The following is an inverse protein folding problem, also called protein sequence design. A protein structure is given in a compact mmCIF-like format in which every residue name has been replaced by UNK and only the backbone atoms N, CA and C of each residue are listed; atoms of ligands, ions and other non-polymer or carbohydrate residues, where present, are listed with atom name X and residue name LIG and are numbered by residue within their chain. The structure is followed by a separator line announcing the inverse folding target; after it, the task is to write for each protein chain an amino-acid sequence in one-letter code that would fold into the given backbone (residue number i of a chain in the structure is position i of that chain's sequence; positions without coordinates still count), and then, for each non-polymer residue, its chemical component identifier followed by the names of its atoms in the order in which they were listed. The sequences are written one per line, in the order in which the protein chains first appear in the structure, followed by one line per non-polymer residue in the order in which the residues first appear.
data_IF_587631443524
#
_entry.id   IF_587631443524
#
_cell.length_a   1.000
_cell.length_b   1.000
_cell.length_c   1.000
_cell.angle_alpha   90.00
_cell.angle_beta   90.00
_cell.angle_gamma   90.00
#
_symmetry.space_group_name_H-M   'P 1'
#
loop_
_entity.id
_entity.type
_entity.pdbx_description
1 polymer ?
#
# COMPACT_ATOMS: atom_id res chain seq x y z
N UNK A 1 -51.24 -24.90 -9.21
CA UNK A 1 -49.67 -25.16 -9.01
C UNK A 1 -49.92 -23.33 -8.84
N UNK A 2 -49.35 -22.72 -7.90
CA UNK A 2 -48.86 -21.06 -7.75
C UNK A 2 -48.39 -21.22 -6.54
N UNK A 3 -46.43 -21.44 -6.87
CA UNK A 3 -45.38 -21.17 -6.57
C UNK A 3 -45.52 -19.54 -6.26
N UNK A 4 -45.29 -18.99 -5.45
CA UNK A 4 -45.05 -17.39 -5.02
C UNK A 4 -43.79 -17.21 -5.01
N UNK A 5 -43.89 -15.91 -6.03
CA UNK A 5 -42.28 -15.65 -6.47
C UNK A 5 -41.10 -14.27 -5.38
N UNK A 6 -41.55 -14.72 -4.32
CA UNK A 6 -40.99 -13.67 -3.06
C UNK A 6 -39.78 -14.20 -2.55
N UNK A 7 -39.25 -15.41 -2.14
CA UNK A 7 -38.64 -15.72 -1.58
C UNK A 7 -37.05 -16.17 -2.10
N UNK A 8 -36.62 -15.45 -3.47
CA UNK A 8 -35.39 -15.41 -4.61
C UNK A 8 -34.70 -13.93 -4.19
N UNK A 9 -35.01 -13.18 -4.00
CA UNK A 9 -34.32 -11.40 -3.80
C UNK A 9 -33.72 -11.45 -2.16
N UNK A 10 -34.45 -11.84 -1.45
CA UNK A 10 -33.92 -11.83 -0.01
C UNK A 10 -32.34 -12.67 0.31
N UNK A 11 -32.59 -13.91 -0.80
CA UNK A 11 -30.97 -14.65 -0.33
C UNK A 11 -30.26 -14.50 -1.57
N UNK A 12 -30.56 -13.60 -2.59
CA UNK A 12 -29.56 -13.23 -2.95
C UNK A 12 -28.66 -11.79 -2.49
N UNK A 13 -29.60 -11.08 -2.20
CA UNK A 13 -29.67 -9.62 -1.23
C UNK A 13 -28.28 -10.08 -0.24
N UNK A 14 -28.88 -10.96 0.86
CA UNK A 14 -27.45 -11.66 1.38
C UNK A 14 -26.30 -12.56 1.11
N UNK A 15 -26.34 -12.63 -0.25
CA UNK A 15 -25.48 -13.32 -0.54
C UNK A 15 -24.50 -12.20 -1.17
N UNK A 16 -25.08 -10.88 -2.01
CA UNK A 16 -24.41 -9.93 -2.41
C UNK A 16 -23.62 -9.14 -1.47
N UNK A 17 -24.61 -8.86 -0.02
CA UNK A 17 -23.85 -8.48 1.12
C UNK A 17 -22.75 -9.22 1.69
N UNK A 18 -22.87 -10.24 1.44
CA UNK A 18 -21.82 -11.33 2.45
C UNK A 18 -20.66 -11.62 1.34
N UNK A 19 -20.86 -11.40 -0.35
CA UNK A 19 -19.56 -10.79 -1.14
C UNK A 19 -18.54 -10.01 -0.88
N UNK A 20 -19.45 -8.85 -0.67
CA UNK A 20 -18.85 -7.62 -0.07
C UNK A 20 -18.01 -7.71 1.02
N UNK A 21 -18.82 -8.04 2.22
CA UNK A 21 -18.20 -8.09 3.69
C UNK A 21 -17.06 -8.89 3.71
N UNK A 22 -16.77 -9.48 2.55
CA UNK A 22 -15.57 -10.46 2.72
C UNK A 22 -14.56 -9.75 1.71
N UNK A 23 -15.20 -9.15 0.83
CA UNK A 23 -13.76 -7.75 0.15
C UNK A 23 -13.48 -6.46 1.12
N UNK A 24 -14.27 -6.13 2.21
CA UNK A 24 -14.37 -5.30 3.24
C UNK A 24 -13.26 -5.75 4.36
N UNK A 25 -13.41 -7.27 4.29
CA UNK A 25 -12.31 -7.78 5.76
C UNK A 25 -11.07 -7.59 4.99
N UNK A 26 -10.78 -8.17 3.47
CA UNK A 26 -9.38 -7.81 3.19
C UNK A 26 -8.58 -6.79 3.20
N UNK A 27 -9.07 -5.36 3.71
CA UNK A 27 -8.52 -4.65 4.05
C UNK A 27 -8.08 -4.07 5.76
N UNK A 28 -8.22 -5.18 6.88
CA UNK A 28 -7.59 -4.70 8.36
C UNK A 28 -6.35 -5.42 8.12
N UNK A 29 -5.34 -4.46 7.41
CA UNK A 29 -3.67 -4.01 8.56
C UNK A 29 -3.43 -3.35 9.32
N UNK A 30 -4.54 -4.40 10.38
CA UNK A 30 -3.88 -3.39 11.83
C UNK A 30 -2.66 -4.23 12.08
N UNK A 31 -1.30 -4.04 11.33
CA UNK A 31 -0.65 -4.45 12.18
C UNK A 31 0.12 -3.05 12.68
N UNK A 32 -0.88 -2.51 14.33
CA UNK A 32 -0.14 -2.26 14.90
C UNK A 32 0.82 -2.76 15.70
N UNK A 33 2.50 -2.42 15.22
CA UNK A 33 3.33 -2.57 15.75
C UNK A 33 4.71 -3.35 14.73
N UNK A 34 4.71 -3.11 13.34
CA UNK A 34 6.06 -3.64 12.36
C UNK A 34 6.26 -2.65 11.66
N UNK A 35 5.54 -2.03 10.94
CA UNK A 35 6.16 -1.40 9.79
C UNK A 35 7.20 -0.79 9.97
N UNK A 36 8.40 -0.45 8.96
CA UNK A 36 9.94 -0.55 9.48
C UNK A 36 9.63 0.94 8.82
N UNK A 37 9.49 2.12 9.77
CA UNK A 37 9.07 3.34 9.07
C UNK A 37 11.29 3.95 9.28
N UNK A 38 12.24 3.21 8.58
CA UNK A 38 13.38 3.47 8.44
C UNK A 38 14.41 2.57 8.07
N UNK A 39 14.86 2.62 6.63
CA UNK A 39 16.05 1.58 6.15
C UNK A 39 17.05 2.39 6.19
N UNK A 40 18.46 2.08 7.17
CA UNK A 40 19.40 2.57 7.89
C UNK A 40 18.95 3.53 7.94
N UNK A 41 19.87 4.84 7.45
CA UNK A 41 19.88 6.34 7.97
C UNK A 41 18.82 7.18 7.10
N UNK A 42 17.91 6.42 6.24
CA UNK A 42 16.34 7.25 5.85
C UNK A 42 15.40 6.78 6.30
N UNK A 43 14.36 8.01 6.36
CA UNK A 43 13.21 7.22 6.69
C UNK A 43 11.97 7.04 6.14
N UNK A 44 11.41 6.11 6.36
CA UNK A 44 10.10 5.85 4.60
C UNK A 44 8.67 5.94 5.52
N UNK A 45 8.22 6.74 5.16
CA UNK A 45 7.03 7.23 5.56
C UNK A 45 6.22 7.14 4.69
N UNK A 46 4.91 6.60 4.69
CA UNK A 46 3.44 6.53 3.98
C UNK A 46 3.63 8.22 2.69
N UNK A 47 3.44 7.41 1.00
CA UNK A 47 2.84 6.19 0.72
C UNK A 47 4.13 5.00 0.49
N UNK A 48 5.41 5.35 1.22
CA UNK A 48 6.29 4.65 0.72
C UNK A 48 6.02 3.40 1.78
N UNK A 49 6.51 2.25 1.70
CA UNK A 49 6.98 1.13 2.63
C UNK A 49 8.11 0.27 2.34
N UNK A 50 8.61 -0.58 3.48
CA UNK A 50 9.59 -1.41 2.64
C UNK A 50 9.11 -2.78 3.03
N UNK A 51 7.93 -2.92 3.75
CA UNK A 51 7.75 -4.44 4.74
C UNK A 51 6.28 -4.43 4.05
N UNK A 52 6.13 -5.31 3.01
CA UNK A 52 4.62 -6.60 2.87
C UNK A 52 3.81 -6.16 4.14
N UNK A 53 2.39 -5.56 3.19
CA UNK A 53 1.53 -5.11 4.33
C UNK A 53 1.38 -3.35 4.78
N UNK A 54 2.48 -2.77 4.30
CA UNK A 54 2.90 -1.80 4.52
C UNK A 54 2.76 -0.61 3.58
N UNK A 55 2.50 0.46 3.85
CA UNK A 55 2.51 1.41 2.33
C UNK A 55 1.25 1.57 1.87
N UNK A 56 1.61 2.22 0.83
CA UNK A 56 0.71 2.13 -0.10
C UNK A 56 0.58 1.01 -1.50
N UNK A 57 0.05 -0.06 -1.82
CA UNK A 57 -0.13 -0.95 -2.62
C UNK A 57 0.40 -0.56 -4.30
N UNK A 58 0.21 0.60 -4.82
CA UNK A 58 0.53 0.71 -5.58
C UNK A 58 2.65 1.12 -5.72
N UNK A 59 3.22 1.42 -4.47
CA UNK A 59 4.15 1.36 -4.18
C UNK A 59 5.21 0.03 -3.42
N UNK A 60 4.06 -0.64 -3.39
CA UNK A 60 5.38 -1.97 -2.65
C UNK A 60 6.00 -2.67 -3.36
N UNK A 61 6.10 -2.38 -4.50
CA UNK A 61 7.41 -3.09 -5.06
C UNK A 61 8.35 -2.47 -6.00
N UNK A 62 8.47 -1.14 -5.48
CA UNK A 62 9.07 -0.66 -6.14
C UNK A 62 10.25 0.09 -5.05
N UNK A 63 10.01 -0.24 -3.41
CA UNK A 63 11.25 0.03 -2.23
C UNK A 63 12.01 -1.44 -1.20
N UNK A 64 12.95 -1.06 -2.07
CA UNK A 64 13.65 -2.77 -0.76
C UNK A 64 14.75 -1.93 -0.03
N UNK A 65 14.53 -2.93 1.23
CA UNK A 65 15.59 -2.31 1.96
C UNK A 65 16.69 -3.64 2.09
N UNK A 66 18.00 -3.50 1.68
CA UNK A 66 18.81 -4.59 1.77
C UNK A 66 19.83 -4.46 2.35
N UNK A 67 20.69 -5.07 3.70
CA UNK A 67 21.56 -4.82 4.35
C UNK A 67 22.06 -3.06 4.90
N UNK A 68 20.05 -2.36 5.17
CA UNK A 68 20.26 -0.82 5.75
C UNK A 68 20.58 0.08 4.79
N UNK A 69 20.92 -0.32 3.10
CA UNK A 69 20.56 0.03 1.92
C UNK A 69 19.41 -0.08 1.37
N UNK A 70 18.52 1.57 0.90
CA UNK A 70 17.18 1.66 0.23
C UNK A 70 17.39 1.46 -1.22
N UNK A 71 16.73 0.48 -1.66
CA UNK A 71 17.09 0.67 -3.52
C UNK A 71 15.66 0.74 -3.90
N UNK A 72 15.70 1.90 -5.08
CA UNK A 72 14.49 2.26 -6.07
C UNK A 72 14.74 0.95 -7.35
N UNK A 73 13.73 0.23 -6.98
CA UNK A 73 13.55 -0.65 -8.68
C UNK A 73 12.38 -0.20 -9.03
N UNK A 74 12.89 0.66 -10.46
CA UNK A 74 11.65 0.75 -12.21
C UNK A 74 12.42 0.23 -12.89
N UNK A 75 11.42 0.28 -14.23
CA UNK A 75 11.89 -0.45 -15.12
C UNK A 75 13.50 -0.25 -15.91
N UNK A 76 13.70 0.78 -15.74
CA UNK A 76 15.09 1.17 -15.93
C UNK A 76 16.18 1.21 -15.39
N UNK A 77 16.12 -0.07 -14.53
CA UNK A 77 16.91 -0.73 -13.41
C UNK A 77 16.66 -0.22 -12.02
N UNK A 78 17.83 -0.87 -10.83
CA UNK A 78 17.65 -0.54 -9.44
C UNK A 78 18.72 0.48 -9.21
N UNK A 79 18.10 1.77 -8.40
CA UNK A 79 19.07 2.80 -7.81
C UNK A 79 19.25 3.08 -6.41
N UNK A 80 20.39 3.26 -5.89
CA UNK A 80 20.17 3.61 -4.78
C UNK A 80 19.32 4.53 -4.17
N UNK A 81 18.84 4.90 -3.19
CA UNK A 81 18.22 6.24 -2.67
C UNK A 81 19.30 7.00 -1.62
N UNK A 82 19.38 7.67 -1.94
CA UNK A 82 20.40 8.98 -1.54
C UNK A 82 19.22 8.96 -0.27
N UNK A 83 17.87 10.03 -0.41
CA UNK A 83 17.05 10.55 0.35
C UNK A 83 16.01 10.38 -0.03
N UNK A 84 14.60 11.12 0.70
CA UNK A 84 13.24 11.15 0.17
C UNK A 84 12.76 12.14 0.82
N UNK A 85 12.75 13.18 -0.20
CA UNK A 85 11.77 14.30 0.42
C UNK A 85 10.23 14.23 0.49
N UNK A 86 9.69 14.78 1.73
CA UNK A 86 8.54 14.48 2.09
C UNK A 86 8.29 16.50 1.79
N UNK A 87 7.58 16.59 0.63
CA UNK A 87 7.17 17.91 0.90
C UNK A 87 6.21 18.19 1.97
N UNK A 88 6.03 18.70 2.99
CA UNK A 88 5.30 19.30 4.43
C UNK A 88 4.71 19.98 4.30
N UNK A 89 5.27 21.36 2.97
CA UNK A 89 4.31 22.57 3.17
C UNK A 89 4.24 23.44 2.18
N UNK A 90 3.43 23.76 1.73
CA UNK A 90 2.78 24.63 0.37
C UNK A 90 2.06 23.95 -0.29
N UNK A 91 0.95 23.35 0.25
CA UNK A 91 -0.44 22.78 -0.84
C UNK A 91 -0.11 21.90 -1.76
N UNK A 92 0.56 21.00 -1.78
CA UNK A 92 1.49 20.17 -2.62
C UNK A 92 1.24 19.08 -1.96
N UNK A 93 0.02 18.66 -1.15
CA UNK A 93 -0.44 17.36 -0.45
C UNK A 93 -0.08 16.49 -0.60
N UNK A 94 0.53 16.37 -2.15
CA UNK A 94 0.69 15.03 -2.75
C UNK A 94 2.48 14.61 -3.80
N UNK A 95 2.98 15.27 -3.00
CA UNK A 95 4.57 15.52 -3.82
C UNK A 95 5.26 14.86 -2.96
N UNK A 96 6.29 14.06 -3.51
CA UNK A 96 7.26 13.53 -2.29
C UNK A 96 8.18 13.10 -3.71
N UNK A 97 9.56 13.77 -3.55
CA UNK A 97 10.31 13.33 -4.29
C UNK A 97 11.87 12.35 -3.79
N UNK A 98 11.90 11.31 -4.35
CA UNK A 98 12.90 10.03 -4.21
C UNK A 98 14.31 10.29 -5.12
N UNK A 99 15.25 10.90 -4.31
CA UNK A 99 16.68 11.32 -4.62
C UNK A 99 17.26 10.05 -4.96
N UNK A 100 17.53 9.72 -6.13
CA UNK A 100 18.34 8.48 -6.51
C UNK A 100 19.92 8.73 -6.94
N UNK A 101 20.54 7.64 -6.33
CA UNK A 101 22.48 7.90 -6.94
C UNK A 101 22.28 7.02 -8.74
N UNK A 102 22.35 8.32 -9.38
CA UNK A 102 23.41 7.60 -10.64
C UNK A 102 24.35 7.52 -10.99
N UNK A 103 24.54 6.31 -11.90
CA UNK A 103 25.77 6.43 -12.59
C UNK A 103 26.59 7.56 -13.20
#
# INVERSE_FOLDING_TARGET
MSQSPLFFPALHHYHLIFLSALLITSCSSTQANSCRTYCGNITVDYPFATQYGCGHPGFRDLLFCINDVLMLHIASGSYRVLEIDYAWGLGLWNSCEVFCAGK
#
